data_IF_842841085014
#
_entry.id   IF_842841085014
#
_cell.length_a   1.000
_cell.length_b   1.000
_cell.length_c   1.000
_cell.angle_alpha   90.00
_cell.angle_beta   90.00
_cell.angle_gamma   90.00
#
_symmetry.space_group_name_H-M   'P 1'
#
loop_
_entity.id
_entity.type
_entity.pdbx_description
1 polymer ?
#
# COMPACT_ATOMS: atom_id res chain seq x y z
N UNK A 1 26.81 6.12 6.40
CA UNK A 1 25.58 6.50 5.66
C UNK A 1 24.38 6.54 5.83
N UNK A 2 23.61 7.03 7.09
CA UNK A 2 22.18 6.66 7.53
C UNK A 2 21.17 7.15 6.16
N UNK A 3 20.47 6.03 6.17
CA UNK A 3 19.61 5.91 5.31
C UNK A 3 18.17 6.47 5.92
N UNK A 4 17.57 7.79 5.68
CA UNK A 4 16.55 8.24 5.84
C UNK A 4 15.53 7.92 5.29
N UNK A 5 14.50 7.18 6.40
CA UNK A 5 13.35 6.78 5.55
C UNK A 5 12.35 7.65 5.70
N UNK A 6 11.67 7.42 4.55
CA UNK A 6 10.55 8.73 4.20
C UNK A 6 8.97 8.04 3.99
N UNK A 7 8.67 7.99 4.92
CA UNK A 7 7.03 7.00 4.95
C UNK A 7 6.17 8.20 4.85
N UNK A 8 6.39 9.15 6.00
CA UNK A 8 4.96 10.23 6.20
C UNK A 8 5.44 11.93 5.56
N UNK A 9 7.25 11.46 5.47
CA UNK A 9 7.49 13.13 4.90
C UNK A 9 7.83 13.01 3.69
N UNK A 10 7.72 11.89 3.06
CA UNK A 10 7.92 11.24 1.44
C UNK A 10 6.42 11.60 0.34
N UNK A 11 5.49 11.98 1.32
CA UNK A 11 4.21 12.40 0.65
C UNK A 11 4.21 13.71 0.19
N UNK A 12 5.19 14.84 0.75
CA UNK A 12 5.01 15.87 0.31
C UNK A 12 6.47 16.31 -0.54
N UNK A 13 7.11 15.37 -0.71
CA UNK A 13 8.79 15.07 -0.95
C UNK A 13 8.62 15.11 -2.46
N UNK A 14 7.59 13.85 -3.26
CA UNK A 14 8.04 12.94 -4.32
C UNK A 14 6.86 13.69 -5.43
N UNK A 15 6.00 15.10 -4.75
CA UNK A 15 5.90 15.64 -6.24
C UNK A 15 6.64 16.63 -6.81
N UNK A 16 7.61 16.98 -6.30
CA UNK A 16 8.35 17.95 -6.71
C UNK A 16 9.80 16.94 -7.73
N UNK A 17 9.45 15.81 -8.01
CA UNK A 17 11.07 14.99 -8.25
C UNK A 17 10.51 14.35 -10.14
N UNK A 18 9.04 14.86 -10.30
CA UNK A 18 8.61 13.58 -11.70
C UNK A 18 8.03 14.69 -12.26
N UNK A 19 9.27 15.71 -13.04
CA UNK A 19 8.34 16.57 -14.26
C UNK A 19 9.88 17.37 -14.88
N UNK A 20 11.14 17.16 -14.65
CA UNK A 20 12.35 17.39 -15.82
C UNK A 20 12.98 16.00 -16.13
N UNK A 21 12.94 16.01 -17.40
CA UNK A 21 13.74 15.36 -18.00
C UNK A 21 14.72 15.86 -19.20
N UNK A 22 15.81 16.22 -18.27
CA UNK A 22 16.91 16.59 -19.47
C UNK A 22 17.21 15.55 -20.49
N UNK A 23 16.78 16.69 -22.01
CA UNK A 23 17.02 15.57 -23.19
C UNK A 23 18.66 15.04 -22.90
N UNK A 24 19.18 14.34 -23.41
CA UNK A 24 20.13 13.27 -23.43
C UNK A 24 20.67 13.80 -24.88
N UNK A 25 21.78 14.04 -25.68
CA UNK A 25 22.24 14.22 -27.10
C UNK A 25 22.49 12.34 -27.58
N UNK A 26 22.18 11.90 -28.49
CA UNK A 26 22.87 11.02 -28.84
C UNK A 26 24.43 10.72 -29.29
N UNK A 27 25.37 9.03 -28.94
CA UNK A 27 25.87 8.74 -29.69
C UNK A 27 27.09 9.35 -29.86
N UNK A 28 28.07 8.38 -29.67
CA UNK A 28 29.31 7.26 -30.60
C UNK A 28 29.90 6.15 -29.82
N UNK A 29 29.55 5.71 -30.29
CA UNK A 29 30.73 4.31 -31.38
C UNK A 29 31.69 3.43 -29.90
N UNK A 30 31.56 2.56 -29.72
CA UNK A 30 32.90 1.37 -30.07
C UNK A 30 32.69 0.03 -29.74
N UNK A 31 33.15 -0.82 -31.02
CA UNK A 31 32.98 -2.17 -31.35
C UNK A 31 34.02 -2.97 -30.10
N UNK A 32 33.89 -4.32 -29.73
CA UNK A 32 34.60 -5.62 -29.80
C UNK A 32 33.88 -6.62 -29.26
N UNK A 33 34.38 -7.84 -30.70
CA UNK A 33 33.73 -8.68 -30.89
C UNK A 33 34.34 -9.94 -28.98
N UNK A 34 33.63 -10.96 -29.09
CA UNK A 34 34.14 -12.31 -28.57
C UNK A 34 33.30 -13.69 -29.19
N UNK A 35 33.98 -14.23 -29.58
CA UNK A 35 33.21 -15.57 -30.30
C UNK A 35 33.17 -16.77 -29.40
N UNK A 36 32.08 -18.05 -29.60
CA UNK A 36 32.80 -19.19 -29.45
C UNK A 36 31.52 -19.91 -28.31
N UNK A 37 30.65 -20.70 -29.10
CA UNK A 37 30.61 -22.36 -28.96
C UNK A 37 29.91 -22.67 -27.97
N UNK A 38 29.05 -23.65 -27.88
CA UNK A 38 28.33 -24.58 -29.00
C UNK A 38 28.10 -26.06 -27.91
N UNK A 39 26.69 -26.66 -28.23
CA UNK A 39 26.33 -27.59 -27.44
C UNK A 39 24.89 -27.74 -27.75
N UNK A 40 24.33 -28.71 -28.70
CA UNK A 40 23.03 -29.30 -28.96
C UNK A 40 22.84 -30.44 -28.05
N UNK A 41 21.82 -30.63 -27.65
CA UNK A 41 21.03 -31.69 -27.74
C UNK A 41 19.43 -31.89 -27.51
N UNK A 42 19.14 -32.68 -28.39
CA UNK A 42 17.72 -32.98 -29.05
C UNK A 42 17.63 -34.32 -28.32
N UNK A 43 16.17 -34.40 -28.06
CA UNK A 43 15.84 -35.57 -27.48
C UNK A 43 13.62 -35.27 -27.32
N UNK A 44 13.34 -35.92 -29.14
CA UNK A 44 11.91 -35.53 -28.62
C UNK A 44 10.85 -36.85 -28.24
N UNK A 45 9.72 -36.36 -27.92
CA UNK A 45 8.53 -37.16 -27.69
C UNK A 45 7.11 -36.34 -28.31
N UNK A 46 6.47 -37.11 -29.07
CA UNK A 46 5.46 -37.36 -29.35
C UNK A 46 4.20 -37.88 -29.05
N UNK A 47 2.75 -37.48 -28.60
CA UNK A 47 1.39 -38.28 -28.62
C UNK A 47 0.62 -37.23 -28.58
N UNK A 48 -0.16 -37.50 -30.30
CA UNK A 48 -1.11 -37.04 -30.76
C UNK A 48 -2.54 -37.03 -29.68
N UNK A 49 -3.42 -36.59 -29.87
CA UNK A 49 -4.98 -36.86 -30.67
C UNK A 49 -5.98 -36.73 -29.74
N UNK A 50 -6.80 -35.96 -30.41
CA UNK A 50 -8.29 -36.09 -30.00
C UNK A 50 -9.21 -35.16 -30.20
N UNK A 51 -9.46 -34.40 -31.27
CA UNK A 51 -10.74 -33.94 -31.32
C UNK A 51 -11.92 -34.29 -31.56
N UNK A 52 -12.65 -33.13 -30.63
CA UNK A 52 -14.40 -33.34 -30.55
C UNK A 52 -14.61 -32.19 -31.02
N UNK A 53 -15.49 -31.81 -32.20
CA UNK A 53 -16.99 -31.37 -32.97
C UNK A 53 -17.97 -31.25 -32.16
N UNK A 54 -18.46 -29.98 -32.10
CA UNK A 54 -20.14 -29.80 -32.15
C UNK A 54 -20.48 -28.53 -32.32
N UNK A 55 -21.01 -28.28 -33.40
CA UNK A 55 -21.79 -27.28 -34.16
C UNK A 55 -22.89 -27.02 -33.37
N UNK A 56 -23.02 -25.97 -33.10
CA UNK A 56 -24.88 -25.04 -32.52
C UNK A 56 -24.45 -23.70 -33.03
N UNK A 57 -25.56 -24.07 -33.90
CA UNK A 57 -26.02 -22.60 -34.76
C UNK A 57 -27.22 -21.84 -33.97
N UNK A 58 -27.71 -20.28 -33.61
CA UNK A 58 -28.30 -19.61 -33.92
C UNK A 58 -27.96 -18.39 -34.33
N UNK A 59 -28.88 -17.99 -35.12
CA UNK A 59 -29.13 -16.84 -35.79
C UNK A 59 -29.81 -15.58 -34.65
N UNK A 60 -29.32 -14.64 -34.61
CA UNK A 60 -30.30 -13.08 -34.89
C UNK A 60 -30.02 -12.11 -33.97
N UNK A 61 -29.68 -10.69 -34.27
CA UNK A 61 -29.88 -9.46 -33.79
C UNK A 61 -29.29 -8.30 -34.66
N UNK A 62 -30.24 -7.88 -35.52
CA UNK A 62 -29.66 -6.22 -36.02
C UNK A 62 -29.88 -5.32 -35.21
N UNK A 63 -29.04 -4.75 -35.05
CA UNK A 63 -29.24 -3.02 -34.36
C UNK A 63 -28.26 -1.69 -35.46
N UNK A 64 -28.81 -1.53 -35.95
CA UNK A 64 -27.80 0.06 -36.74
C UNK A 64 -28.10 1.05 -35.64
N UNK A 65 -26.84 1.86 -35.48
CA UNK A 65 -26.54 2.93 -35.24
C UNK A 65 -25.41 3.32 -36.08
N UNK A 66 -25.46 4.32 -37.02
CA UNK A 66 -23.89 4.73 -37.48
C UNK A 66 -24.92 6.64 -37.39
N UNK A 67 -23.92 7.57 -36.51
CA UNK A 67 -23.87 8.69 -36.87
C UNK A 67 -22.77 9.20 -35.76
N UNK A 68 -22.19 10.07 -36.44
CA UNK A 68 -21.13 11.21 -35.88
C UNK A 68 -20.13 11.72 -36.40
N UNK A 69 -19.57 11.64 -37.57
CA UNK A 69 -18.77 12.53 -38.34
C UNK A 69 -18.17 13.84 -36.88
N UNK A 70 -16.54 13.64 -37.41
CA UNK A 70 -15.56 14.77 -36.45
C UNK A 70 -15.73 15.93 -36.86
N UNK A 71 -15.85 16.60 -36.31
CA UNK A 71 -14.80 18.35 -36.43
C UNK A 71 -14.71 18.95 -35.23
N UNK A 72 -12.96 18.77 -35.64
CA UNK A 72 -11.96 19.26 -34.42
C UNK A 72 -11.18 20.37 -35.35
N UNK A 73 -11.91 21.52 -34.40
CA UNK A 73 -10.73 22.95 -34.78
C UNK A 73 -10.41 23.14 -33.30
N UNK A 74 -9.28 23.37 -33.08
CA UNK A 74 -8.61 23.75 -32.07
C UNK A 74 -8.23 25.23 -32.53
N UNK A 75 -8.44 25.87 -31.36
CA UNK A 75 -8.09 27.69 -31.18
C UNK A 75 -7.09 27.54 -30.21
N UNK A 76 -6.00 28.12 -30.33
CA UNK A 76 -5.35 28.38 -29.28
C UNK A 76 -5.01 29.62 -28.06
N UNK A 77 -5.25 28.69 -26.54
CA UNK A 77 -5.05 30.01 -25.66
C UNK A 77 -3.51 29.67 -24.96
N UNK A 78 -2.46 30.25 -25.36
CA UNK A 78 -1.11 30.34 -23.99
C UNK A 78 -1.59 30.84 -22.83
N UNK A 79 -1.73 30.09 -21.88
CA UNK A 79 -1.55 30.76 -20.39
C UNK A 79 -0.30 30.90 -20.17
N UNK A 80 0.50 32.03 -19.68
CA UNK A 80 1.92 31.43 -18.85
C UNK A 80 2.18 30.72 -17.85
N UNK A 81 3.01 30.44 -17.90
CA UNK A 81 3.73 28.92 -17.29
C UNK A 81 4.44 30.20 -16.03
N UNK A 82 3.44 30.31 -15.07
CA UNK A 82 4.93 30.92 -13.51
C UNK A 82 5.01 29.27 -12.52
N UNK A 83 5.78 28.48 -13.42
CA UNK A 83 6.46 27.44 -12.50
C UNK A 83 7.81 27.76 -11.63
N UNK A 84 7.23 28.81 -10.18
CA UNK A 84 7.93 28.98 -9.55
C UNK A 84 8.29 27.67 -8.91
N UNK A 85 9.56 26.81 -9.42
CA UNK A 85 9.93 25.59 -9.16
C UNK A 85 10.39 25.56 -7.61
N UNK A 86 9.78 24.82 -6.86
CA UNK A 86 9.60 24.25 -5.10
C UNK A 86 11.27 23.64 -4.74
N UNK A 87 11.93 23.73 -6.13
CA UNK A 87 13.43 23.24 -5.50
C UNK A 87 14.44 24.39 -4.37
N UNK A 88 13.98 25.44 -4.17
CA UNK A 88 14.45 25.85 -3.57
C UNK A 88 14.57 26.16 -2.09
N UNK A 89 13.26 25.67 -1.60
CA UNK A 89 12.82 25.62 0.27
C UNK A 89 13.20 24.72 0.69
N UNK A 90 13.21 23.16 0.34
CA UNK A 90 13.99 22.29 0.61
C UNK A 90 15.26 22.13 1.41
N UNK A 91 16.42 22.98 0.06
CA UNK A 91 17.96 23.06 0.76
C UNK A 91 17.57 24.29 1.60
N UNK A 92 16.71 25.13 1.84
CA UNK A 92 16.47 25.78 3.09
C UNK A 92 16.32 25.62 4.67
N UNK A 93 15.72 24.46 4.19
CA UNK A 93 14.78 23.62 6.05
C UNK A 93 15.92 22.66 5.89
N UNK A 94 16.92 22.36 4.65
CA UNK A 94 18.00 21.18 4.91
C UNK A 94 19.63 21.72 5.83
N UNK A 95 19.29 23.00 6.27
CA UNK A 95 20.01 23.39 6.23
C UNK A 95 20.21 24.04 7.21
N UNK A 96 20.93 23.38 8.33
CA UNK A 96 20.76 24.10 9.79
C UNK A 96 20.40 23.29 10.96
N UNK A 97 19.90 22.53 10.73
CA UNK A 97 18.97 21.23 11.35
C UNK A 97 20.24 20.93 12.25
N UNK A 98 20.99 21.37 13.23
CA UNK A 98 22.21 20.55 14.14
C UNK A 98 20.71 19.75 14.66
N UNK A 99 21.15 18.48 14.71
CA UNK A 99 19.94 17.67 15.36
C UNK A 99 20.00 17.93 16.91
N UNK A 100 18.60 17.91 17.71
CA UNK A 100 18.39 18.20 18.66
C UNK A 100 18.90 17.18 19.26
N UNK A 101 20.56 17.45 19.80
CA UNK A 101 21.04 16.68 21.08
C UNK A 101 20.05 16.72 22.64
N UNK A 102 19.56 16.03 22.41
CA UNK A 102 18.87 16.09 23.91
C UNK A 102 17.15 15.68 24.20
N UNK A 103 16.71 15.04 22.79
CA UNK A 103 15.66 15.08 22.81
C UNK A 103 16.15 13.72 23.18
N UNK A 104 15.81 12.88 24.78
CA UNK A 104 15.78 11.90 25.10
C UNK A 104 14.64 10.86 24.07
N UNK A 105 15.33 9.82 22.83
CA UNK A 105 14.22 9.23 22.68
C UNK A 105 13.65 8.25 23.74
N UNK A 106 12.42 8.69 23.61
CA UNK A 106 11.52 8.01 24.78
C UNK A 106 11.66 6.73 24.55
N UNK A 107 11.08 5.57 25.20
CA UNK A 107 10.53 4.16 25.30
C UNK A 107 10.20 4.24 23.31
N UNK A 108 10.29 3.61 22.97
CA UNK A 108 9.67 3.26 21.54
C UNK A 108 8.06 2.39 22.08
N UNK A 109 8.15 1.83 21.00
CA UNK A 109 6.34 1.32 20.71
C UNK A 109 6.84 -0.06 21.43
N UNK A 110 5.51 -0.36 22.21
CA UNK A 110 5.58 -1.62 22.54
C UNK A 110 5.44 -2.90 21.60
N UNK A 111 6.32 -3.43 20.84
CA UNK A 111 6.25 -4.40 20.23
C UNK A 111 5.61 -5.89 20.78
N UNK A 112 5.95 -5.85 21.94
CA UNK A 112 5.38 -7.65 22.70
C UNK A 112 4.02 -7.39 22.70
N UNK A 113 3.11 -6.16 22.11
CA UNK A 113 1.75 -6.28 22.13
C UNK A 113 1.34 -6.90 20.87
N UNK A 114 2.46 -6.78 19.61
CA UNK A 114 1.97 -7.10 18.46
C UNK A 114 1.58 -8.71 18.29
N UNK A 115 0.37 -8.90 18.03
CA UNK A 115 0.13 -10.20 18.17
C UNK A 115 -0.77 -10.89 17.28
N UNK A 116 -1.15 -9.69 16.14
CA UNK A 116 -1.69 -9.86 14.53
C UNK A 116 -0.84 -10.90 13.58
N UNK A 117 -1.59 -11.53 13.59
CA UNK A 117 -0.74 -12.89 12.58
C UNK A 117 -1.40 -11.41 11.06
N UNK A 118 -0.75 -12.22 9.97
CA UNK A 118 -1.35 -11.50 8.71
C UNK A 118 -2.90 -11.52 8.64
N UNK A 119 -3.78 -11.90 8.71
CA UNK A 119 -4.99 -11.95 9.29
C UNK A 119 -5.91 -10.52 9.59
N UNK A 120 -4.73 -10.18 11.17
CA UNK A 120 -5.59 -9.26 11.84
C UNK A 120 -4.64 -8.04 10.69
N UNK A 121 -3.15 -7.99 10.22
CA UNK A 121 -2.57 -6.90 10.23
C UNK A 121 -3.53 -6.27 8.17
N UNK A 122 -4.06 -7.25 7.26
CA UNK A 122 -4.64 -7.63 6.12
C UNK A 122 -6.40 -6.26 6.64
N UNK A 123 -6.59 -7.33 7.39
CA UNK A 123 -8.14 -7.02 8.00
C UNK A 123 -8.42 -5.43 8.48
N UNK A 124 -7.01 -5.13 9.40
CA UNK A 124 -7.03 -3.86 10.12
C UNK A 124 -7.01 -3.13 9.18
N UNK A 125 -6.49 -2.85 7.78
CA UNK A 125 -5.79 -2.49 6.49
C UNK A 125 -6.97 -1.81 6.18
N UNK A 126 -7.75 -2.92 5.56
CA UNK A 126 -9.42 -3.07 4.98
C UNK A 126 -10.18 -2.18 5.57
N UNK A 127 -10.29 -2.80 6.80
CA UNK A 127 -11.28 -2.49 7.95
C UNK A 127 -11.74 -0.80 7.94
N UNK A 128 -10.67 0.22 7.81
CA UNK A 128 -10.61 1.22 7.31
C UNK A 128 -10.70 2.26 6.49
N UNK A 129 -10.70 1.60 4.93
CA UNK A 129 -11.22 1.80 3.58
C UNK A 129 -13.03 2.49 3.79
N UNK A 130 -13.06 3.14 3.34
CA UNK A 130 -14.59 4.06 3.64
C UNK A 130 -14.97 3.97 2.47
N UNK A 131 -14.42 3.24 1.32
CA UNK A 131 -15.43 2.02 0.38
C UNK A 131 -16.39 1.31 1.52
N UNK A 132 -15.85 0.58 2.14
CA UNK A 132 -16.32 0.12 2.60
C UNK A 132 -17.31 -0.33 3.78
N UNK A 133 -17.13 1.36 4.23
CA UNK A 133 -18.20 1.80 5.01
C UNK A 133 -19.93 1.56 5.16
N UNK A 134 -20.46 0.42 6.26
CA UNK A 134 -21.57 -0.22 6.37
C UNK A 134 -22.02 -1.37 5.26
N UNK A 135 -21.23 -1.86 4.62
CA UNK A 135 -20.47 -2.83 4.30
C UNK A 135 -21.05 -4.56 4.96
N UNK A 136 -21.35 -5.29 4.81
CA UNK A 136 -21.01 -6.78 5.65
C UNK A 136 -19.55 -6.99 5.61
N UNK A 137 -18.95 -6.99 4.84
CA UNK A 137 -17.42 -7.67 4.66
C UNK A 137 -16.72 -6.45 5.41
N UNK A 138 -16.83 -5.34 6.22
CA UNK A 138 -16.15 -4.37 6.94
C UNK A 138 -15.98 -5.00 8.17
N UNK A 139 -17.74 -5.24 8.64
CA UNK A 139 -18.19 -5.80 9.85
C UNK A 139 -17.02 -7.15 10.22
N UNK A 140 -17.03 -7.82 9.13
CA UNK A 140 -16.17 -8.89 9.15
C UNK A 140 -14.74 -8.98 8.99
N UNK A 141 -13.90 -7.97 8.50
CA UNK A 141 -12.48 -7.35 8.46
C UNK A 141 -12.67 -6.48 10.14
N UNK A 142 -13.50 -5.89 10.28
CA UNK A 142 -13.21 -5.73 11.60
C UNK A 142 -13.02 -6.35 13.08
N UNK A 143 -13.59 -8.06 13.17
CA UNK A 143 -13.81 -9.29 13.53
C UNK A 143 -12.51 -9.51 13.56
N UNK A 144 -12.24 -9.79 12.15
CA UNK A 144 -10.99 -10.27 11.58
C UNK A 144 -9.81 -10.14 12.51
N UNK A 145 -9.79 -7.95 12.34
CA UNK A 145 -8.65 -7.32 13.03
C UNK A 145 -8.58 -7.10 14.51
N UNK A 146 -9.42 -7.75 15.12
CA UNK A 146 -9.81 -7.85 16.71
C UNK A 146 -10.50 -6.83 17.42
N UNK A 147 -10.74 -7.06 18.47
CA UNK A 147 -12.16 -6.45 19.15
C UNK A 147 -10.90 -4.91 19.83
N UNK A 148 -9.68 -4.94 19.61
CA UNK A 148 -8.97 -3.92 19.89
C UNK A 148 -8.66 -2.82 19.44
N UNK A 149 -9.56 -2.89 17.85
CA UNK A 149 -9.14 -2.37 16.94
C UNK A 149 -9.67 -0.88 17.17
N UNK A 150 -9.60 -0.16 18.48
CA UNK A 150 -9.81 1.16 18.44
C UNK A 150 -9.19 2.52 18.05
N UNK A 151 -8.35 1.96 16.84
CA UNK A 151 -7.59 2.70 16.20
C UNK A 151 -8.18 4.31 15.69
N UNK A 152 -7.81 5.50 15.40
CA UNK A 152 -8.71 6.44 14.71
C UNK A 152 -8.69 6.14 13.08
N UNK A 153 -10.14 6.29 12.99
CA UNK A 153 -10.07 6.62 11.18
C UNK A 153 -8.80 6.93 10.29
N UNK A 154 -8.77 6.79 9.31
CA UNK A 154 -7.67 7.52 8.60
C UNK A 154 -8.00 8.76 8.15
N UNK A 155 -9.03 9.17 7.50
CA UNK A 155 -9.63 10.21 7.99
C UNK A 155 -9.47 10.98 9.09
N UNK A 156 -9.42 10.96 10.50
CA UNK A 156 -9.34 11.28 11.73
C UNK A 156 -7.58 11.81 11.96
N UNK A 157 -6.74 10.63 11.03
CA UNK A 157 -5.69 11.02 11.51
C UNK A 157 -4.76 12.11 10.52
N UNK A 158 -5.19 11.98 9.54
CA UNK A 158 -5.20 12.51 7.91
C UNK A 158 -5.43 14.37 8.44
N UNK A 159 -6.95 14.17 8.66
CA UNK A 159 -7.90 15.64 9.11
C UNK A 159 -7.04 16.48 10.65
N UNK A 160 -6.08 15.54 11.33
CA UNK A 160 -5.16 16.33 12.05
C UNK A 160 -4.02 16.52 12.03
N UNK A 161 -3.27 15.59 10.99
CA UNK A 161 -2.02 16.21 10.29
C UNK A 161 -2.11 17.23 9.77
N UNK A 162 -3.33 17.13 8.71
CA UNK A 162 -3.26 18.36 8.30
C UNK A 162 -3.86 19.76 9.25
N UNK A 163 -5.06 19.40 10.21
CA UNK A 163 -5.20 20.91 10.62
C UNK A 163 -3.92 21.68 11.63
N UNK A 164 -3.68 20.45 12.34
CA UNK A 164 -2.63 20.64 13.35
C UNK A 164 -1.31 21.21 13.02
N UNK A 165 -0.89 20.46 11.83
CA UNK A 165 0.69 20.46 11.88
C UNK A 165 0.63 21.37 10.31
N UNK A 166 0.40 20.46 9.24
CA UNK A 166 0.42 21.28 7.78
C UNK A 166 0.12 22.46 7.38
N UNK A 167 -1.23 23.09 8.13
CA UNK A 167 -2.32 24.28 7.85
C UNK A 167 -1.18 25.22 8.28
N UNK A 168 -0.86 24.94 9.23
CA UNK A 168 -0.44 25.94 10.48
C UNK A 168 1.92 26.21 9.27
N UNK A 169 2.01 25.26 9.24
CA UNK A 169 3.46 25.62 8.01
C UNK A 169 3.00 26.11 6.86
N UNK A 170 2.14 25.82 6.26
CA UNK A 170 1.37 25.87 5.15
C UNK A 170 0.43 26.39 4.65
N UNK A 171 -0.47 27.56 5.05
CA UNK A 171 -1.13 27.91 5.09
C UNK A 171 -1.19 29.00 3.57
N UNK A 172 -0.60 28.96 2.98
CA UNK A 172 -0.28 29.76 1.43
C UNK A 172 -0.96 28.68 0.99
N UNK A 173 -0.84 27.20 1.01
CA UNK A 173 -1.22 26.40 0.39
C UNK A 173 -2.09 25.30 0.35
N UNK A 174 -3.22 26.19 0.96
CA UNK A 174 -4.54 25.34 1.54
C UNK A 174 -5.44 24.88 -0.19
N UNK A 175 -5.07 25.00 -0.90
CA UNK A 175 -5.97 24.63 -2.15
C UNK A 175 -5.43 23.00 -2.53
N UNK A 176 -4.43 22.24 -1.93
CA UNK A 176 -4.19 21.01 -1.36
C UNK A 176 -4.71 20.36 -0.56
N UNK A 177 -5.37 20.53 -0.18
CA UNK A 177 -5.98 19.73 1.24
C UNK A 177 -6.68 18.38 0.27
N UNK A 178 -7.42 18.54 -0.11
CA UNK A 178 -7.85 16.99 -0.66
C UNK A 178 -6.83 16.22 -1.50
N UNK A 179 -5.94 16.66 -2.26
CA UNK A 179 -5.01 15.82 -2.88
C UNK A 179 -3.69 15.07 -1.57
N UNK A 180 -3.84 16.08 -0.51
CA UNK A 180 -3.09 15.45 0.63
C UNK A 180 -3.85 14.93 1.64
N UNK A 181 -4.90 14.78 1.47
CA UNK A 181 -6.12 13.95 2.32
C UNK A 181 -5.75 12.72 1.66
N UNK A 182 -5.87 11.95 0.50
CA UNK A 182 -5.73 10.87 -0.01
C UNK A 182 -4.47 10.21 -0.39
N UNK A 183 -3.67 10.97 -0.29
CA UNK A 183 -2.37 10.53 -0.43
C UNK A 183 -1.76 10.39 1.25
N UNK A 184 -2.79 10.62 2.08
CA UNK A 184 -2.35 10.71 3.59
C UNK A 184 -3.30 9.42 4.09
N UNK A 185 -4.40 9.17 3.39
CA UNK A 185 -5.13 8.42 3.77
C UNK A 185 -4.38 6.62 3.68
N UNK A 186 -3.90 6.95 2.18
CA UNK A 186 -3.06 5.57 1.51
C UNK A 186 -2.27 5.33 2.76
N UNK A 187 -1.42 6.06 2.58
CA UNK A 187 0.05 5.63 3.62
C UNK A 187 -0.65 5.44 4.98
N UNK A 188 -1.42 6.01 5.16
CA UNK A 188 -1.68 5.37 7.12
C UNK A 188 -2.59 3.90 7.02
N UNK A 189 -3.15 3.42 5.47
CA UNK A 189 -3.40 2.23 5.37
C UNK A 189 -2.31 1.16 5.15
N UNK A 190 -1.27 1.63 4.62
CA UNK A 190 -0.51 1.04 4.05
C UNK A 190 0.57 0.19 5.71
N UNK A 191 0.69 1.54 6.48
CA UNK A 191 1.42 1.69 7.91
C UNK A 191 0.94 0.75 8.72
N UNK A 192 -0.48 0.84 9.08
CA UNK A 192 -1.83 0.26 9.77
C UNK A 192 -1.15 -1.27 9.33
N UNK A 193 -1.25 -1.81 8.11
CA UNK A 193 -0.49 -3.40 7.79
C UNK A 193 0.62 -4.00 7.82
N UNK A 194 1.27 -2.92 7.76
CA UNK A 194 3.05 -3.31 7.85
C UNK A 194 3.21 -3.35 9.75
N UNK A 195 2.76 -2.64 10.40
CA UNK A 195 3.06 -2.39 11.91
C UNK A 195 2.06 -3.13 12.64
N UNK A 196 0.90 -3.63 12.44
CA UNK A 196 -0.44 -4.56 12.92
C UNK A 196 -1.26 -3.83 13.64
N UNK A 197 -2.14 -4.05 14.20
CA UNK A 197 -3.08 -3.12 14.87
C UNK A 197 -2.72 -2.76 16.19
N UNK A 198 -2.20 -3.07 17.02
CA UNK A 198 -1.54 -2.80 18.16
C UNK A 198 -0.44 -1.49 18.18
N UNK A 199 0.86 -1.85 17.34
CA UNK A 199 1.78 -1.17 16.73
C UNK A 199 1.44 0.60 16.50
N UNK A 200 0.52 0.26 15.61
CA UNK A 200 -0.66 0.95 14.88
C UNK A 200 -1.07 2.22 15.61
N UNK A 201 -2.14 1.63 16.72
CA UNK A 201 -2.91 2.24 17.64
C UNK A 201 -1.64 3.15 18.05
N UNK A 202 -0.54 2.60 18.71
CA UNK A 202 0.41 3.66 19.51
C UNK A 202 0.82 4.59 18.05
N UNK A 203 1.11 4.23 17.35
CA UNK A 203 1.54 5.41 16.48
C UNK A 203 0.83 6.58 16.09
N UNK A 204 -0.56 6.09 15.63
CA UNK A 204 -2.12 6.84 15.25
C UNK A 204 -1.72 7.68 17.26
N UNK A 205 -1.99 7.00 17.89
CA UNK A 205 -2.15 8.05 19.29
C UNK A 205 -0.66 9.32 19.49
N UNK A 206 0.37 8.74 18.91
CA UNK A 206 1.61 9.61 18.76
C UNK A 206 1.17 11.01 17.71
N UNK A 207 1.22 10.10 16.54
CA UNK A 207 -0.10 11.69 15.78
C UNK A 207 -0.75 11.82 15.94
N UNK A 208 -1.80 11.45 16.87
CA UNK A 208 -2.78 12.77 17.10
C UNK A 208 -2.50 13.46 18.74
N UNK A 209 -1.22 13.43 19.28
CA UNK A 209 -0.73 14.15 20.05
C UNK A 209 -0.17 15.46 19.26
N UNK A 210 0.98 14.69 18.66
CA UNK A 210 1.49 15.79 17.71
C UNK A 210 0.90 16.95 17.50
N UNK A 211 1.45 17.82 17.67
CA UNK A 211 1.25 19.55 17.11
C UNK A 211 2.01 20.29 16.25
N UNK A 212 3.02 19.53 15.99
CA UNK A 212 4.06 20.43 14.73
C UNK A 212 4.77 19.17 14.08
N UNK A 213 5.86 19.60 13.22
CA UNK A 213 6.22 18.71 12.12
C UNK A 213 7.81 17.87 13.65
N UNK A 214 8.10 19.12 14.51
CA UNK A 214 9.20 18.22 15.25
C UNK A 214 8.47 16.91 16.02
N UNK A 215 7.41 17.15 16.16
CA UNK A 215 6.30 16.01 16.95
C UNK A 215 6.03 15.35 16.19
N UNK A 216 6.10 14.75 15.07
CA UNK A 216 5.63 13.91 14.03
C UNK A 216 6.68 13.15 14.24
N UNK A 217 8.30 13.78 13.42
CA UNK A 217 9.25 13.27 13.20
C UNK A 217 9.76 12.60 14.60
N UNK A 218 9.77 12.05 15.59
CA UNK A 218 9.07 11.60 17.00
C UNK A 218 8.76 10.42 16.96
N UNK A 219 7.21 10.49 15.85
CA UNK A 219 6.49 9.38 16.28
C UNK A 219 7.02 8.78 15.30
N UNK A 220 7.04 9.19 13.59
CA UNK A 220 8.13 7.88 12.72
C UNK A 220 9.07 7.75 12.91
N UNK A 221 9.93 8.63 14.26
CA UNK A 221 11.20 7.97 14.60
C UNK A 221 11.08 6.59 15.29
N UNK A 222 9.85 6.58 16.30
CA UNK A 222 9.02 5.80 17.18
C UNK A 222 8.93 4.41 16.43
N UNK A 223 8.15 4.45 15.36
CA UNK A 223 7.44 3.82 14.46
C UNK A 223 8.64 3.10 13.40
N UNK A 224 9.60 3.27 13.14
CA UNK A 224 10.48 3.10 12.26
C UNK A 224 11.46 2.35 13.34
N UNK A 225 11.75 2.51 14.75
CA UNK A 225 12.36 1.91 15.79
C UNK A 225 11.16 0.75 15.91
N UNK A 226 10.18 0.29 15.80
CA UNK A 226 9.28 -0.62 16.04
C UNK A 226 9.57 -1.09 14.99
N UNK A 227 9.07 -1.20 13.88
CA UNK A 227 9.64 -1.49 12.45
C UNK A 227 10.82 -2.40 12.22
N UNK A 228 11.70 -1.87 12.45
CA UNK A 228 13.41 -2.32 12.91
C UNK A 228 13.25 -3.82 13.69
N UNK A 229 12.59 -3.20 14.75
CA UNK A 229 12.84 -4.24 15.93
C UNK A 229 11.63 -5.77 16.12
N UNK A 230 10.49 -5.24 14.50
CA UNK A 230 9.36 -6.81 14.44
C UNK A 230 10.35 -7.15 12.94
N UNK A 231 11.02 -6.70 12.23
CA UNK A 231 12.07 -7.58 11.35
C UNK A 231 13.11 -8.23 11.71
N UNK A 232 13.49 -7.40 12.60
CA UNK A 232 14.92 -8.31 13.51
C UNK A 232 14.30 -9.42 14.35
N UNK A 233 13.30 -9.35 15.03
CA UNK A 233 12.85 -10.52 15.83
C UNK A 233 10.93 -10.79 15.87
N UNK A 234 11.65 -11.33 14.38
CA UNK A 234 9.53 -11.92 13.49
C UNK A 234 9.16 -13.17 14.54
N UNK A 235 7.96 -13.05 14.85
CA UNK A 235 6.90 -13.85 15.84
C UNK A 235 6.34 -15.00 14.86
N UNK A 236 6.30 -14.70 13.61
CA UNK A 236 5.99 -15.77 13.04
C UNK A 236 7.25 -16.93 12.52
N UNK A 237 7.02 -17.95 11.74
CA UNK A 237 7.76 -18.98 11.16
C UNK A 237 8.49 -18.56 10.07
N UNK A 238 8.87 -17.27 9.39
CA UNK A 238 9.15 -16.83 8.11
C UNK A 238 8.90 -17.80 6.80
N UNK A 239 7.38 -18.03 6.30
CA UNK A 239 6.91 -18.98 5.47
C UNK A 239 8.16 -18.19 4.40
N UNK A 240 8.30 -18.76 3.16
CA UNK A 240 8.84 -19.00 2.03
C UNK A 240 7.74 -17.50 1.61
N UNK A 241 8.21 -16.69 -0.03
CA UNK A 241 7.73 -15.71 -0.22
C UNK A 241 6.33 -16.48 -1.21
N UNK A 242 6.63 -17.49 -1.69
CA UNK A 242 5.27 -17.86 -2.15
C UNK A 242 4.42 -18.74 -1.80
N UNK A 243 4.80 -18.83 -0.07
CA UNK A 243 3.72 -19.30 0.45
C UNK A 243 2.93 -18.23 0.48
N UNK A 244 3.61 -16.99 1.04
CA UNK A 244 3.06 -15.71 1.26
C UNK A 244 2.33 -15.31 0.45
N UNK A 245 2.71 -15.42 -0.73
CA UNK A 245 1.64 -14.82 -2.18
C UNK A 245 0.68 -15.30 -2.01
N UNK A 246 0.49 -16.52 -2.09
CA UNK A 246 -0.67 -17.62 -2.37
C UNK A 246 -1.80 -17.33 -0.79
N UNK A 247 -1.10 -16.96 0.17
CA UNK A 247 -2.20 -16.97 1.58
C UNK A 247 -2.79 -15.85 1.37
N UNK A 248 -1.78 -14.42 0.79
CA UNK A 248 -2.61 -13.23 0.89
C UNK A 248 -3.79 -13.38 -0.82
N UNK A 249 -3.09 -14.08 -1.47
CA UNK A 249 -3.73 -14.09 -2.71
C UNK A 249 -5.21 -14.59 -2.25
N UNK A 250 -5.58 -15.77 -1.63
CA UNK A 250 -6.41 -16.28 -0.92
C UNK A 250 -6.92 -15.74 -0.32
N UNK A 251 -6.66 -14.55 0.36
CA UNK A 251 -7.73 -13.86 1.41
C UNK A 251 -8.34 -12.90 0.79
N UNK A 252 -7.58 -12.10 0.05
CA UNK A 252 -8.19 -10.96 -1.02
C UNK A 252 -9.04 -11.43 -2.19
N UNK A 253 -8.78 -12.96 -2.51
CA UNK A 253 -10.02 -14.17 -3.71
C UNK A 253 -11.01 -13.89 -2.34
N UNK A 254 -11.35 -14.30 -1.06
CA UNK A 254 -12.37 -14.37 -0.11
C UNK A 254 -12.92 -13.11 0.10
N UNK A 255 -12.07 -11.98 0.32
CA UNK A 255 -12.62 -10.54 0.20
C UNK A 255 -13.54 -10.01 -0.60
N UNK A 256 -13.33 -10.29 -1.79
CA UNK A 256 -13.43 -9.65 -3.16
C UNK A 256 -15.18 -10.60 -3.62
N UNK A 257 -14.57 -11.61 -3.21
CA UNK A 257 -16.19 -12.75 -3.16
C UNK A 257 -17.21 -12.22 -2.42
N UNK A 258 -16.75 -11.99 -1.51
CA UNK A 258 -18.04 -11.43 -0.34
C UNK A 258 -18.55 -10.23 -0.92
N UNK A 259 -17.80 -9.07 -1.49
CA UNK A 259 -18.20 -7.82 -2.40
C UNK A 259 -18.78 -8.30 -3.73
N UNK A 260 -18.95 -9.25 -4.10
CA UNK A 260 -19.17 -9.35 -6.16
C UNK A 260 -20.38 -9.08 -5.99
N UNK A 261 -21.54 -8.25 -4.94
CA UNK A 261 -22.77 -8.16 -5.21
C UNK A 261 -23.12 -6.54 -5.47
N UNK A 262 -21.37 -5.86 -5.06
CA UNK A 262 -21.07 -4.16 -5.37
C UNK A 262 -20.04 -3.96 -6.28
N UNK A 263 -20.67 -4.04 -7.70
CA UNK A 263 -19.66 -3.62 -8.86
C UNK A 263 -18.49 -2.69 -8.62
N UNK A 264 -19.11 -1.69 -8.66
CA UNK A 264 -18.52 -0.54 -8.55
C UNK A 264 -17.75 -0.49 -6.87
N UNK A 265 -17.74 -0.82 -6.04
CA UNK A 265 -16.66 -1.53 -4.91
C UNK A 265 -15.62 -2.40 -5.29
N UNK A 266 -15.81 -3.34 -5.98
CA UNK A 266 -14.39 -3.91 -6.51
C UNK A 266 -13.28 -3.69 -7.85
N UNK A 267 -14.42 -2.29 -8.31
CA UNK A 267 -13.13 -1.34 -8.61
C UNK A 267 -12.35 -0.47 -8.31
N UNK A 268 -12.87 0.23 -7.13
CA UNK A 268 -12.34 0.80 -6.17
C UNK A 268 -11.12 0.01 -5.01
N UNK A 269 -11.42 -1.09 -4.55
CA UNK A 269 -10.79 -2.26 -4.31
C UNK A 269 -9.47 -2.43 -4.60
N UNK A 270 -9.89 -2.76 -6.29
CA UNK A 270 -8.68 -3.59 -6.84
C UNK A 270 -7.53 -2.27 -7.16
N UNK A 271 -7.37 -1.23 -6.81
CA UNK A 271 -6.53 0.39 -7.24
C UNK A 271 -6.32 -0.35 -5.54
N UNK A 272 -6.51 -0.29 -4.42
CA UNK A 272 -6.23 0.18 -2.85
C UNK A 272 -5.38 -1.53 -2.63
N UNK A 273 -6.22 -2.87 -2.78
CA UNK A 273 -5.53 -3.80 -2.88
C UNK A 273 -4.48 -4.47 -3.46
N UNK A 274 -3.71 -3.80 -4.63
CA UNK A 274 -2.22 -4.14 -5.10
C UNK A 274 -1.66 -3.12 -4.51
N UNK A 275 -1.70 -2.09 -3.62
CA UNK A 275 -1.05 -1.78 -2.39
C UNK A 275 -0.55 -2.07 -1.06
N UNK A 276 -1.76 -2.30 -0.87
CA UNK A 276 -1.76 -3.37 0.39
C UNK A 276 -1.12 -5.21 0.43
N UNK A 277 -1.50 -5.10 -0.84
CA UNK A 277 -0.72 -7.01 -1.46
C UNK A 277 0.79 -6.77 -0.71
N UNK A 278 1.35 -6.12 -1.29
CA UNK A 278 2.81 -6.27 -1.13
C UNK A 278 3.15 -5.57 0.25
N UNK A 279 2.74 -5.19 0.96
CA UNK A 279 2.79 -4.56 2.29
C UNK A 279 2.33 -5.76 3.39
N UNK A 280 1.25 -6.48 2.95
CA UNK A 280 0.51 -7.68 3.74
C UNK A 280 1.54 -9.22 2.98
N UNK A 281 2.02 -9.38 1.95
CA UNK A 281 2.89 -10.32 1.94
C UNK A 281 4.69 -10.27 2.48
N UNK A 282 4.72 -8.69 2.93
CA UNK A 282 5.58 -8.74 3.74
C UNK A 282 5.54 -8.52 5.32
N UNK A 283 4.38 -8.45 5.64
CA UNK A 283 3.93 -8.71 6.96
C UNK A 283 3.48 -10.39 7.05
N UNK A 284 3.59 -11.28 6.12
CA UNK A 284 2.99 -12.46 6.03
C UNK A 284 4.78 -13.01 6.56
N UNK A 285 5.56 -12.67 5.36
CA UNK A 285 7.44 -13.94 5.93
C UNK A 285 7.72 -12.73 7.13
N UNK A 286 7.25 -11.89 7.55
CA UNK A 286 7.82 -11.36 9.37
C UNK A 286 7.05 -12.73 10.48
N UNK A 287 5.55 -12.06 10.39
CA UNK A 287 4.68 -12.57 11.54
C UNK A 287 3.72 -13.96 10.68
N UNK A 288 3.94 -14.10 9.83
CA UNK A 288 3.23 -15.28 9.23
C UNK A 288 3.34 -16.50 9.75
N UNK A 289 2.25 -17.23 10.48
CA UNK A 289 2.76 -19.13 11.17
C UNK A 289 2.18 -19.96 10.06
N UNK A 290 2.70 -20.83 10.03
CA UNK A 290 2.18 -22.07 9.31
C UNK A 290 0.88 -22.83 9.62
N UNK A 291 0.53 -22.62 10.90
CA UNK A 291 -0.96 -23.00 11.56
C UNK A 291 -1.78 -22.03 10.76
N UNK A 292 -1.60 -20.70 10.68
CA UNK A 292 -2.39 -19.34 10.07
C UNK A 292 -2.26 -19.81 8.62
N UNK A 293 -1.63 -19.86 8.12
CA UNK A 293 -1.44 -19.50 6.43
C UNK A 293 -2.07 -21.06 6.08
N UNK A 294 -1.80 -21.81 6.46
CA UNK A 294 -2.61 -23.30 6.65
C UNK A 294 -4.03 -23.27 6.66
N UNK A 295 -4.32 -22.71 7.39
CA UNK A 295 -6.19 -22.28 8.00
C UNK A 295 -6.63 -21.38 6.59
N UNK A 296 -6.26 -20.32 6.72
CA UNK A 296 -6.50 -19.07 5.06
C UNK A 296 -6.81 -20.09 3.81
N UNK A 297 -5.54 -21.03 3.49
CA UNK A 297 -5.56 -22.18 2.20
C UNK A 297 -6.44 -22.89 2.35
N UNK A 298 -7.43 -23.11 3.44
CA UNK A 298 -8.27 -24.05 3.61
C UNK A 298 -9.98 -23.10 3.69
N UNK A 299 -9.67 -21.66 3.88
CA UNK A 299 -11.03 -20.87 4.01
C UNK A 299 -11.87 -20.82 3.00
N UNK A 300 -13.01 -21.31 2.69
CA UNK A 300 -13.85 -21.27 1.63
C UNK A 300 -14.48 -19.72 1.77
N UNK A 301 -14.78 -19.50 3.14
CA UNK A 301 -15.62 -18.23 3.31
C UNK A 301 -14.66 -17.24 4.07
N UNK A 302 -15.40 -15.64 3.48
CA UNK A 302 -14.45 -14.94 4.68
C UNK A 302 -14.81 -15.09 6.20
N UNK A 303 -15.79 -15.27 6.52
CA UNK A 303 -15.83 -15.96 7.82
C UNK A 303 -15.21 -17.02 8.35
N UNK A 304 -14.80 -18.18 7.56
CA UNK A 304 -13.99 -19.17 7.86
C UNK A 304 -12.78 -18.67 8.50
N UNK A 305 -12.33 -17.19 8.02
CA UNK A 305 -10.90 -16.70 8.76
C UNK A 305 -11.09 -16.14 10.14
N UNK A 306 -12.02 -16.34 10.70
CA UNK A 306 -12.27 -15.73 11.95
C UNK A 306 -11.66 -16.93 13.06
N UNK A 307 -12.00 -18.32 12.42
CA UNK A 307 -11.04 -19.77 13.18
C UNK A 307 -9.87 -19.71 12.55
N UNK A 308 -9.05 -18.73 12.10
CA UNK A 308 -7.81 -18.56 11.68
C UNK A 308 -6.67 -17.81 11.77
N UNK A 309 -6.89 -16.93 13.43
CA UNK A 309 -6.64 -15.81 14.11
C UNK A 309 -6.05 -16.36 14.90
N UNK A 310 -4.98 -16.25 14.99
CA UNK A 310 -3.75 -16.57 15.78
C UNK A 310 -3.88 -15.97 17.05
N UNK A 311 -4.71 -16.74 18.57
CA UNK A 311 -4.50 -15.85 19.86
C UNK A 311 -3.53 -15.70 20.28
N UNK A 312 -2.88 -14.43 20.79
CA UNK A 312 -1.58 -14.29 22.11
C UNK A 312 -1.74 -15.22 22.69
N UNK A 313 -0.40 -15.91 22.76
CA UNK A 313 -0.36 -16.82 23.85
C UNK A 313 -0.61 -15.97 25.43
N UNK A 314 -1.45 -16.50 25.63
CA UNK A 314 -2.20 -16.13 28.11
C UNK A 314 -0.64 -16.40 28.46
#
# INVERSE_FOLDING_TARGET
MRRIAPTLLSCTLLFSLACDKPAEPAAEGAKADAKAEGGDAKADAKADGGDAKADAKADGGDAEAEGGEPAAEGDAGAAKDDTVGLGGVVRAIAGDTTAAEGAEVGEGYDTSQDAGGLIGHVASGLSHDEALEGSKTRAELVVLAGEKDKSPSDSAICGHVWAEVFAKAYADKVSRKDAFDEDCKHEVEKERVKLGVEIFAQHAECVLAAKDLAALDVCDAKEQAAEDHLHANPHGDRPEEKVCTAAVEQMFILISRDMIDDPDMLEILDEDIESIKEDAKLACRDEGTKEELACIMKAAVLEDLEGCVVKPAE
#
